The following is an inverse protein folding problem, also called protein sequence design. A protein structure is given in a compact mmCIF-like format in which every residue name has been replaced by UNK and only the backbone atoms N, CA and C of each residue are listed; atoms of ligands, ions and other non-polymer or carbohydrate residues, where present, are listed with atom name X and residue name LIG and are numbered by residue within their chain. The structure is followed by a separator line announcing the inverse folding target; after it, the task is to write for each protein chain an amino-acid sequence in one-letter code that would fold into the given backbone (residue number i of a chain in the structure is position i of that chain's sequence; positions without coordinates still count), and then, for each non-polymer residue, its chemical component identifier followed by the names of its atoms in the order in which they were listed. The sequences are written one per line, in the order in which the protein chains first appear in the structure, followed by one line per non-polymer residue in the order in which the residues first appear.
data_IF_708590875060
#
_entry.id   IF_708590875060
#
_cell.length_a   1.000
_cell.length_b   1.000
_cell.length_c   1.000
_cell.angle_alpha   90.00
_cell.angle_beta   90.00
_cell.angle_gamma   90.00
#
_symmetry.space_group_name_H-M   'P 1'
#
loop_
_entity.id
_entity.type
_entity.pdbx_description
1 polymer ?
#
# COMPACT_ATOMS: atom_id res chain seq x y z
N UNK A 1 -1.47 18.19 -3.11
CA UNK A 1 -0.17 17.59 -3.12
C UNK A 1 1.12 16.81 -3.57
N UNK A 2 1.38 18.64 -3.93
CA UNK A 2 2.72 18.43 -4.61
C UNK A 2 3.91 17.99 -3.09
N UNK A 3 4.43 17.03 -3.90
CA UNK A 3 6.04 16.37 -3.06
C UNK A 3 5.19 16.07 -1.66
N UNK A 4 4.32 15.46 -1.94
CA UNK A 4 3.71 14.49 -0.69
C UNK A 4 3.92 13.13 -1.17
N UNK A 5 4.29 12.32 0.00
CA UNK A 5 4.36 11.01 0.14
C UNK A 5 3.54 10.03 0.38
N UNK A 6 2.72 9.30 -0.11
CA UNK A 6 1.47 8.67 -0.22
C UNK A 6 1.80 7.28 0.14
N UNK A 7 1.57 6.64 0.78
CA UNK A 7 1.24 4.92 0.70
C UNK A 7 0.02 4.70 0.16
N UNK A 8 -0.44 3.69 -0.57
CA UNK A 8 -1.60 3.42 -0.91
C UNK A 8 -1.77 2.06 -0.81
N UNK A 9 -2.46 1.68 0.47
CA UNK A 9 -2.69 0.13 0.66
C UNK A 9 -3.36 -0.44 -0.14
N UNK A 10 -3.69 -1.34 -0.32
CA UNK A 10 -4.56 -2.47 -1.85
C UNK A 10 -4.47 -3.68 -1.12
N UNK A 11 -5.87 -4.18 -0.37
CA UNK A 11 -6.93 -5.58 0.14
C UNK A 11 -7.12 -6.33 -0.93
N UNK A 12 -7.88 -7.53 -0.52
CA UNK A 12 -8.18 -8.74 -1.16
C UNK A 12 -10.10 -8.21 -1.89
N UNK A 13 -10.42 -7.70 -2.70
CA UNK A 13 -11.67 -7.36 -3.40
C UNK A 13 -11.58 -6.53 -4.47
N UNK A 14 -12.82 -7.14 -4.84
CA UNK A 14 -13.34 -6.87 -6.34
C UNK A 14 -12.87 -5.56 -6.83
N UNK A 15 -13.55 -4.05 -5.59
CA UNK A 15 -12.89 -3.06 -5.93
C UNK A 15 -11.29 -2.66 -6.13
N UNK A 16 -10.59 -3.59 -6.14
CA UNK A 16 -8.90 -3.04 -6.26
C UNK A 16 -8.69 -2.56 -7.76
N UNK A 17 -9.48 -3.10 -8.46
CA UNK A 17 -9.22 -2.17 -9.64
C UNK A 17 -9.00 -0.95 -9.92
N UNK A 18 -10.15 -0.12 -8.80
CA UNK A 18 -10.50 0.99 -8.55
C UNK A 18 -9.02 1.84 -8.36
N UNK A 19 -8.12 1.42 -7.14
CA UNK A 19 -6.78 1.92 -7.26
C UNK A 19 -6.20 2.56 -8.15
N UNK A 20 -6.60 2.27 -9.62
CA UNK A 20 -6.27 2.71 -10.28
C UNK A 20 -6.47 4.28 -10.42
N UNK A 21 -7.88 4.63 -10.29
CA UNK A 21 -8.13 6.10 -10.14
C UNK A 21 -7.77 6.99 -9.28
N UNK A 22 -7.57 6.56 -7.85
CA UNK A 22 -7.20 6.72 -7.32
C UNK A 22 -5.79 7.12 -7.00
N UNK A 23 -4.59 6.53 -7.53
CA UNK A 23 -3.06 6.29 -7.87
C UNK A 23 -3.37 7.68 -9.04
N UNK A 24 -4.00 7.42 -10.17
CA UNK A 24 -4.11 8.89 -11.28
C UNK A 24 -4.51 10.19 -10.59
N UNK A 25 -5.57 10.04 -9.63
CA UNK A 25 -5.53 11.41 -8.97
C UNK A 25 -4.74 12.08 -7.80
N UNK A 26 -3.89 11.38 -7.11
CA UNK A 26 -2.71 11.91 -6.93
C UNK A 26 -1.98 12.48 -7.73
N UNK A 27 -1.16 11.40 -8.67
CA UNK A 27 -0.23 11.56 -9.27
C UNK A 27 -0.67 13.09 -10.14
N UNK A 28 -2.09 13.30 -10.43
CA UNK A 28 -2.49 14.64 -10.89
C UNK A 28 -1.85 15.84 -10.18
N UNK A 29 -1.98 15.55 -8.53
CA UNK A 29 -1.69 16.61 -7.78
C UNK A 29 -1.07 16.63 -7.51
N UNK A 30 0.47 16.06 -7.90
CA UNK A 30 1.79 16.34 -7.72
C UNK A 30 2.13 15.73 -6.17
N UNK A 31 1.72 14.11 -6.16
CA UNK A 31 1.93 13.15 -4.68
C UNK A 31 3.00 12.41 -5.25
N UNK A 32 3.61 11.85 -4.34
CA UNK A 32 4.45 10.33 -4.53
C UNK A 32 3.89 9.50 -4.37
N UNK A 33 3.25 8.37 -5.21
CA UNK A 33 2.69 7.05 -4.55
C UNK A 33 3.39 5.30 -4.32
N UNK A 34 3.19 5.13 -3.45
CA UNK A 34 4.38 4.06 -2.94
C UNK A 34 2.94 2.96 -3.08
N UNK A 35 3.18 1.94 -3.66
CA UNK A 35 1.74 0.89 -3.52
C UNK A 35 2.46 -0.06 -2.41
N UNK A 36 1.73 -0.54 -1.09
CA UNK A 36 1.78 -1.95 -0.56
C UNK A 36 0.40 -2.64 -0.93
N UNK A 37 0.84 -3.73 -0.98
CA UNK A 37 -0.68 -4.64 -1.54
C UNK A 37 -0.32 -6.15 -0.85
N UNK A 38 -1.54 -6.37 -0.38
CA UNK A 38 -1.79 -7.92 0.52
C UNK A 38 -1.20 -8.76 -0.81
N UNK A 39 -1.18 -10.17 -0.04
CA UNK A 39 -1.39 -11.10 -1.38
C UNK A 39 -2.55 -11.46 -2.00
N UNK A 40 -3.78 -11.27 -1.34
CA UNK A 40 -5.10 -11.83 -1.38
C UNK A 40 -5.13 -10.40 -2.65
N UNK A 41 -4.86 -9.21 -2.75
CA UNK A 41 -4.79 -8.42 -3.39
C UNK A 41 -4.27 -8.00 -4.82
N UNK A 42 -3.05 -9.43 -4.78
CA UNK A 42 -2.29 -9.83 -6.11
C UNK A 42 -3.50 -10.70 -7.36
N UNK A 43 -4.77 -10.98 -6.73
CA UNK A 43 -5.44 -11.97 -6.85
C UNK A 43 -6.72 -10.96 -7.95
N UNK A 44 -6.88 -9.97 -7.56
CA UNK A 44 -8.12 -9.12 -8.30
C UNK A 44 -7.05 -7.71 -9.49
N UNK A 45 -5.99 -7.66 -9.02
CA UNK A 45 -4.98 -6.06 -9.63
C UNK A 45 -3.53 -6.95 -9.66
N UNK A 46 -3.18 -6.59 -10.99
CA UNK A 46 -1.75 -6.66 -11.01
C UNK A 46 -0.33 -5.73 -10.76
N UNK A 47 0.29 -6.10 -10.11
CA UNK A 47 1.90 -5.58 -9.50
C UNK A 47 2.02 -4.77 -10.47
N UNK A 48 1.83 -4.99 -11.84
CA UNK A 48 2.75 -4.43 -13.07
C UNK A 48 2.07 -3.23 -14.00
N UNK A 49 0.65 -3.26 -13.41
CA UNK A 49 -0.41 -1.76 -13.39
C UNK A 49 -0.01 -1.02 -12.91
N UNK A 50 -0.09 -1.33 -11.06
CA UNK A 50 0.07 -0.63 -10.16
C UNK A 50 1.32 0.43 -10.53
N UNK A 51 2.60 -1.20 -10.40
CA UNK A 51 3.90 0.16 -11.01
C UNK A 51 3.73 0.86 -12.47
N UNK A 52 3.41 0.52 -13.34
CA UNK A 52 3.21 1.27 -14.87
C UNK A 52 2.62 2.81 -14.54
N UNK A 53 1.54 2.46 -13.32
CA UNK A 53 0.66 4.10 -13.02
C UNK A 53 1.81 5.15 -12.29
N UNK A 54 2.60 4.05 -10.90
CA UNK A 54 3.26 4.90 -9.82
C UNK A 54 4.66 5.20 -10.26
N UNK A 55 5.71 4.19 -11.18
CA UNK A 55 6.52 4.29 -11.63
C UNK A 55 7.57 3.98 -10.57
N UNK A 56 6.84 3.17 -9.42
CA UNK A 56 7.72 2.66 -8.90
C UNK A 56 7.38 1.11 -7.98
N UNK A 57 8.27 0.58 -8.05
CA UNK A 57 7.65 -1.07 -7.11
C UNK A 57 6.77 -1.47 -7.03
N UNK A 58 6.19 -2.46 -6.68
CA UNK A 58 4.61 -2.96 -5.43
C UNK A 58 5.54 -3.50 -5.02
N UNK A 59 5.15 -3.52 -3.56
CA UNK A 59 5.37 -3.74 -2.32
C UNK A 59 4.56 -4.90 -2.22
N UNK A 60 4.54 -6.36 -1.53
CA UNK A 60 3.94 -7.17 -0.75
C UNK A 60 4.51 -7.97 -0.20
N UNK A 61 5.65 -8.08 -0.10
CA UNK A 61 6.30 -9.40 0.63
C UNK A 61 7.86 -8.61 1.22
N UNK A 62 7.62 -8.79 2.16
CA UNK A 62 9.34 -8.54 2.92
C UNK A 62 10.59 -8.72 2.57
N UNK A 63 10.55 -9.68 1.95
CA UNK A 63 11.79 -10.31 1.03
C UNK A 63 11.88 -10.32 -0.29
N UNK A 64 12.37 -9.59 -1.43
CA UNK A 64 12.26 -9.52 -2.26
C UNK A 64 13.47 -9.89 -2.66
N UNK A 65 12.87 -10.82 -4.02
CA UNK A 65 14.19 -11.34 -5.29
C UNK A 65 14.73 -12.89 -4.54
N UNK A 66 14.63 -13.13 -3.29
CA UNK A 66 15.63 -13.71 -2.25
C UNK A 66 17.38 -13.48 -2.72
N UNK A 67 17.77 -12.34 -2.95
CA UNK A 67 18.75 -12.09 -3.38
C UNK A 67 19.26 -11.06 -2.28
N UNK A 68 18.92 -11.71 -0.31
CA UNK A 68 19.32 -10.61 0.39
C UNK A 68 18.43 -9.26 0.40
N UNK A 69 17.95 -8.17 -0.86
CA UNK A 69 16.80 -7.47 -0.43
C UNK A 69 15.97 -7.43 0.67
N UNK A 70 15.84 -6.44 1.11
CA UNK A 70 14.52 -6.52 2.12
C UNK A 70 13.45 -5.53 1.78
N UNK A 71 12.16 -5.64 2.07
CA UNK A 71 11.49 -3.93 2.10
C UNK A 71 11.45 -3.74 3.79
N UNK A 72 11.81 -2.36 4.33
CA UNK A 72 11.48 -1.67 5.55
C UNK A 72 10.32 -1.61 5.69
N UNK A 73 9.30 -2.06 6.43
CA UNK A 73 8.00 -1.92 6.98
C UNK A 73 8.02 -0.68 7.66
N UNK A 74 9.40 -0.20 8.59
CA UNK A 74 9.18 0.88 9.62
C UNK A 74 10.09 1.76 8.81
N UNK A 75 10.73 1.58 7.60
CA UNK A 75 11.23 3.17 6.86
C UNK A 75 9.96 3.71 5.58
N UNK A 76 9.24 2.76 5.36
CA UNK A 76 7.66 2.91 4.51
C UNK A 76 6.57 3.53 5.44
N UNK A 77 6.83 3.15 6.21
CA UNK A 77 5.90 3.68 7.55
C UNK A 77 6.30 5.06 8.11
N UNK A 78 6.68 5.58 8.09
CA UNK A 78 7.79 6.72 8.37
C UNK A 78 8.61 7.48 7.10
N UNK A 79 8.70 6.95 5.83
CA UNK A 79 8.65 7.90 5.13
C UNK A 79 6.67 8.68 4.05
N UNK A 80 6.14 7.85 4.67
CA UNK A 80 4.70 8.63 4.32
C UNK A 80 4.53 9.82 5.01
N UNK A 81 3.89 10.70 4.29
CA UNK A 81 3.06 11.68 4.95
C UNK A 81 1.43 11.58 5.22
N UNK A 82 1.18 10.61 4.72
CA UNK A 82 -0.34 9.96 4.72
C UNK A 82 -0.43 8.66 4.19
N UNK A 83 -1.31 7.29 4.83
CA UNK A 83 -1.44 6.49 4.12
C UNK A 83 -2.92 5.78 4.08
N UNK A 84 -3.46 5.69 3.06
CA UNK A 84 -5.05 5.33 2.62
C UNK A 84 -4.54 3.73 1.74
N UNK A 85 -5.81 3.05 3.19
CA UNK A 85 -5.99 1.70 2.74
C UNK A 85 -7.06 1.58 1.92
N UNK A 86 -7.51 1.43 0.74
CA UNK A 86 -8.34 1.39 -0.66
C UNK A 86 -8.26 0.53 -1.73
N UNK A 87 -8.76 -0.74 -1.56
CA UNK A 87 -9.91 -1.34 -0.39
C UNK A 87 -9.79 -1.64 0.63
N UNK A 88 -10.47 -1.54 1.86
CA UNK A 88 -10.06 -2.26 2.95
C UNK A 88 -10.99 -3.17 3.26
N UNK A 89 -10.80 -4.84 3.05
CA UNK A 89 -11.54 -5.60 3.63
C UNK A 89 -11.93 -5.87 5.05
N UNK A 90 -12.92 -6.35 5.50
CA UNK A 90 -13.13 -6.54 6.69
C UNK A 90 -12.00 -7.75 7.91
N UNK A 91 -11.33 -8.36 6.56
CA UNK A 91 -10.37 -9.42 7.05
C UNK A 91 -9.07 -8.17 7.25
N UNK A 92 -8.52 -7.49 6.54
CA UNK A 92 -7.61 -6.43 6.67
C UNK A 92 -7.89 -5.83 8.31
N UNK A 93 -9.14 -4.92 7.87
CA UNK A 93 -9.92 -3.93 9.44
C UNK A 93 -9.84 -4.83 10.35
N UNK A 94 -10.41 -5.80 10.90
CA UNK A 94 -10.30 -6.70 11.95
C UNK A 94 -8.34 -7.35 11.97
N UNK A 95 -8.07 -7.15 11.42
CA UNK A 95 -6.25 -7.53 11.71
C UNK A 95 -5.95 -6.31 12.42
N UNK A 96 -5.79 -4.93 11.71
CA UNK A 96 -5.73 -3.62 12.20
C UNK A 96 -5.80 -3.27 13.23
N UNK A 97 -7.38 -3.71 13.96
CA UNK A 97 -7.79 -3.26 15.00
C UNK A 97 -7.05 -4.19 16.00
N UNK A 98 -7.02 -5.35 16.05
CA UNK A 98 -5.94 -6.15 16.62
C UNK A 98 -4.73 -6.58 16.89
N UNK A 99 -3.93 -5.96 15.60
CA UNK A 99 -2.26 -5.21 16.11
C UNK A 99 -2.18 -6.51 15.11
N UNK A 100 -2.44 -7.65 14.57
CA UNK A 100 -2.12 -8.72 13.78
C UNK A 100 -1.09 -8.24 12.94
N UNK A 101 -0.23 -8.26 13.02
CA UNK A 101 1.08 -7.75 12.16
C UNK A 101 1.63 -9.06 11.14
N UNK A 102 0.53 -9.62 10.19
CA UNK A 102 1.26 -11.02 9.47
C UNK A 102 1.28 -10.64 8.22
N UNK A 103 0.94 -9.61 7.29
CA UNK A 103 1.64 -9.63 6.40
C UNK A 103 2.38 -7.67 5.76
N UNK A 104 3.11 -7.54 5.04
CA UNK A 104 3.88 -6.18 4.39
C UNK A 104 2.91 -4.91 4.55
N UNK A 105 1.66 -5.11 4.46
CA UNK A 105 0.50 -4.19 4.50
C UNK A 105 0.50 -3.43 5.85
N UNK A 106 -0.01 -4.59 6.43
CA UNK A 106 -0.48 -4.56 8.29
C UNK A 106 0.41 -3.60 8.51
N UNK A 107 1.52 -5.10 8.55
CA UNK A 107 3.07 -4.17 9.56
C UNK A 107 3.35 -3.07 8.76
N UNK A 108 3.31 -2.32 7.75
CA UNK A 108 3.48 -0.95 7.55
C UNK A 108 2.53 -0.16 7.98
N UNK A 109 1.73 -0.54 8.21
CA UNK A 109 0.26 0.33 8.79
C UNK A 109 0.82 0.75 10.37
N UNK A 110 1.08 -0.39 11.15
CA UNK A 110 1.02 -0.70 12.55
C UNK A 110 2.85 -0.03 12.71
N UNK A 111 3.67 0.62 11.93
CA UNK A 111 4.93 1.29 11.79
C UNK A 111 4.74 2.98 11.44
N UNK A 112 3.11 2.73 11.09
CA UNK A 112 2.51 4.60 10.24
C UNK A 112 2.99 5.49 11.52
N UNK A 113 3.20 6.68 11.32
CA UNK A 113 3.01 7.74 12.05
C UNK A 113 2.30 9.03 11.58
N UNK A 114 2.21 9.23 10.28
CA UNK A 114 1.21 9.91 9.48
C UNK A 114 -0.13 9.43 9.53
N UNK A 115 -1.21 10.27 9.42
CA UNK A 115 -2.82 10.01 9.28
C UNK A 115 -2.54 8.92 8.14
N UNK A 116 -3.59 8.00 9.00
CA UNK A 116 -4.51 6.83 7.83
C UNK A 116 -5.68 6.77 8.10
N UNK A 117 -6.12 6.83 6.63
CA UNK A 117 -7.19 6.59 6.06
C UNK A 117 -7.60 5.15 5.40
N UNK A 118 -9.13 5.00 5.92
CA UNK A 118 -9.35 3.48 5.26
C UNK A 118 -10.83 3.93 4.46
N UNK A 119 -10.94 3.13 3.64
CA UNK A 119 -12.21 2.73 2.65
C UNK A 119 -12.17 1.55 1.80
#
# INVERSE_FOLDING_TARGET
MLGKRIILGITGSIAAYKACYIIRGLIKKGAEVQVVITPAGKEFITPITLSALTGKPVISEFFAGRDGTWNSHVDLGLWADAMLIAPATASTIGKMANGIADNMLITTYLSAKAPVFIA
#
